data_IF_954950339297
#
_entry.id   IF_954950339297
#
_cell.length_a   1.000
_cell.length_b   1.000
_cell.length_c   1.000
_cell.angle_alpha   90.00
_cell.angle_beta   90.00
_cell.angle_gamma   90.00
#
_symmetry.space_group_name_H-M   'P 1'
#
loop_
_entity.id
_entity.type
_entity.pdbx_description
1 polymer ?
#
# COMPACT_ATOMS: atom_id res chain seq x y z
N UNK A 1 7.74 -2.62 -10.63
CA UNK A 1 8.67 -3.89 -9.99
C UNK A 1 8.67 -2.52 -8.86
N UNK A 2 9.04 -3.48 -7.53
CA UNK A 2 9.38 -2.74 -6.59
C UNK A 2 10.45 -2.92 -5.87
N UNK A 3 11.96 -2.45 -5.07
CA UNK A 3 13.14 -2.60 -5.56
C UNK A 3 13.81 -1.48 -4.34
N UNK A 4 14.91 -1.99 -3.86
CA UNK A 4 15.47 -2.30 -2.54
C UNK A 4 15.90 -0.39 -3.26
N UNK A 5 17.34 -0.37 -1.93
CA UNK A 5 17.99 1.40 -2.11
C UNK A 5 19.78 0.85 -3.28
N UNK A 6 19.64 -0.42 -3.80
CA UNK A 6 20.82 -0.67 -4.39
C UNK A 6 20.10 -1.36 -5.83
N UNK A 7 18.81 -1.10 -6.16
CA UNK A 7 18.15 -1.44 -7.44
C UNK A 7 18.07 -2.65 -7.47
N UNK A 8 17.92 -3.69 -6.47
CA UNK A 8 17.59 -5.26 -6.36
C UNK A 8 15.79 -5.29 -6.41
N UNK A 9 15.29 -6.22 -7.31
CA UNK A 9 14.23 -6.47 -7.28
C UNK A 9 13.71 -7.43 -6.00
N UNK A 10 12.92 -6.35 -5.31
CA UNK A 10 12.19 -6.79 -4.52
C UNK A 10 11.00 -7.46 -4.02
N UNK A 11 10.06 -7.44 -5.21
CA UNK A 11 8.75 -7.71 -5.72
C UNK A 11 8.16 -6.66 -6.74
N UNK A 12 6.73 -6.80 -7.27
CA UNK A 12 5.87 -6.51 -8.00
C UNK A 12 4.77 -5.73 -7.29
N UNK A 13 4.12 -5.07 -7.50
CA UNK A 13 2.80 -4.53 -7.19
C UNK A 13 1.92 -4.19 -8.38
N UNK A 14 1.35 -4.53 -8.73
CA UNK A 14 -0.13 -4.82 -9.61
C UNK A 14 -1.37 -3.84 -9.24
N UNK A 15 -2.21 -3.34 -10.22
CA UNK A 15 -3.15 -2.80 -9.50
C UNK A 15 -4.51 -3.30 -8.98
N UNK A 16 -4.54 -4.27 -9.18
CA UNK A 16 -5.19 -5.72 -8.72
C UNK A 16 -5.17 -5.48 -6.86
N UNK A 17 -3.56 -5.67 -7.01
CA UNK A 17 -2.79 -5.48 -5.01
C UNK A 17 -3.51 -4.48 -4.23
N UNK A 18 -3.24 -3.26 -5.30
CA UNK A 18 -3.84 -1.88 -4.37
C UNK A 18 -5.58 -2.11 -4.19
N UNK A 19 -6.33 -2.90 -5.54
CA UNK A 19 -7.58 -2.90 -5.34
C UNK A 19 -7.89 -3.66 -4.23
N UNK A 20 -7.49 -4.90 -3.66
CA UNK A 20 -7.49 -5.57 -2.57
C UNK A 20 -7.44 -5.06 -1.42
N UNK A 21 -6.07 -4.19 -1.55
CA UNK A 21 -6.03 -3.58 0.20
C UNK A 21 -7.47 -2.52 0.41
N UNK A 22 -7.99 -2.42 -0.79
CA UNK A 22 -9.00 -1.24 -0.32
C UNK A 22 -10.54 -2.36 0.43
N UNK A 23 -10.19 -3.39 0.11
CA UNK A 23 -11.34 -4.65 0.40
C UNK A 23 -10.94 -5.44 1.41
N UNK A 24 -10.02 -5.53 2.35
CA UNK A 24 -9.14 -5.71 3.12
C UNK A 24 -9.18 -5.58 4.74
N UNK A 25 -10.78 -4.64 4.83
CA UNK A 25 -11.23 -4.20 6.11
C UNK A 25 -11.22 -4.63 7.40
N UNK A 26 -11.34 -6.20 7.50
CA UNK A 26 -11.54 -7.65 8.36
C UNK A 26 -9.91 -7.35 9.13
N UNK A 27 -9.34 -7.04 9.31
CA UNK A 27 -8.41 -7.64 10.37
C UNK A 27 -7.81 -5.99 10.84
N UNK A 28 -8.34 -5.53 11.30
CA UNK A 28 -8.19 -4.35 12.52
C UNK A 28 -6.79 -4.46 13.06
N UNK A 29 -5.70 -5.10 13.17
CA UNK A 29 -4.52 -5.13 13.39
C UNK A 29 -3.60 -5.48 12.42
N UNK A 30 -4.00 -5.40 11.21
CA UNK A 30 -3.40 -5.10 9.55
C UNK A 30 -2.03 -3.89 9.79
N UNK A 31 -2.61 -2.87 10.34
CA UNK A 31 -1.63 -1.72 10.61
C UNK A 31 -0.23 -1.84 11.34
N UNK A 32 -0.61 -3.02 12.14
CA UNK A 32 1.05 -3.37 13.30
C UNK A 32 1.14 -4.37 12.81
N UNK A 33 0.46 -4.91 12.59
CA UNK A 33 1.57 -6.31 11.76
C UNK A 33 2.66 -5.75 11.00
N UNK A 34 2.09 -5.01 10.07
CA UNK A 34 2.59 -4.20 8.52
C UNK A 34 3.61 -3.56 9.23
N UNK A 35 3.79 -2.82 10.85
CA UNK A 35 4.47 -1.42 11.23
C UNK A 35 4.59 -0.08 11.01
N UNK A 36 3.39 0.29 10.63
CA UNK A 36 3.06 1.25 10.06
C UNK A 36 3.42 2.43 10.56
N UNK A 37 4.19 3.18 10.35
CA UNK A 37 5.03 4.56 10.79
C UNK A 37 4.00 5.55 10.77
N UNK A 38 3.61 6.13 11.87
CA UNK A 38 3.00 7.16 12.30
C UNK A 38 2.78 8.36 11.32
N UNK A 39 4.19 8.71 10.50
CA UNK A 39 4.19 10.07 9.92
C UNK A 39 3.06 9.59 8.42
N UNK A 40 3.26 8.05 7.90
CA UNK A 40 2.46 7.50 7.04
C UNK A 40 1.28 7.78 7.30
N UNK A 41 0.61 7.68 8.56
CA UNK A 41 -0.71 7.49 8.78
C UNK A 41 -0.98 8.91 8.42
N UNK A 42 -0.68 9.65 8.92
CA UNK A 42 -0.84 11.18 9.26
C UNK A 42 -0.86 11.76 7.51
N UNK A 43 -0.03 11.57 7.14
CA UNK A 43 -0.07 11.96 5.65
C UNK A 43 -1.24 11.26 4.51
N UNK A 44 -1.46 9.66 4.75
CA UNK A 44 -2.92 9.10 4.29
C UNK A 44 -3.66 10.03 4.82
N UNK A 45 -4.17 10.12 6.16
CA UNK A 45 -5.06 11.17 6.17
C UNK A 45 -5.34 12.55 6.30
N UNK A 46 -4.61 12.72 5.22
CA UNK A 46 -4.09 14.48 4.89
C UNK A 46 -4.32 15.39 6.52
N UNK A 47 -3.36 14.49 7.32
CA UNK A 47 -3.34 15.18 9.01
C UNK A 47 -2.14 15.43 9.20
N UNK A 48 -2.44 15.90 10.44
CA UNK A 48 -1.15 16.75 11.16
C UNK A 48 -1.06 15.77 12.88
N UNK A 49 0.34 15.18 13.25
CA UNK A 49 0.70 14.89 14.45
C UNK A 49 1.13 15.73 14.86
N UNK A 50 0.13 16.17 16.39
CA UNK A 50 0.28 17.29 16.88
C UNK A 50 1.18 16.94 18.49
N UNK A 51 0.67 15.77 18.62
CA UNK A 51 1.84 15.04 20.06
C UNK A 51 2.45 13.73 19.73
N UNK A 52 3.51 13.83 20.36
CA UNK A 52 4.13 12.26 20.20
C UNK A 52 5.13 12.42 19.23
N UNK A 53 5.55 11.25 19.06
CA UNK A 53 6.77 11.03 17.93
C UNK A 53 6.30 10.73 16.37
N UNK A 54 6.68 11.38 15.45
CA UNK A 54 5.97 11.32 14.37
C UNK A 54 6.85 9.50 13.42
N UNK A 55 8.20 9.84 13.47
CA UNK A 55 9.02 8.51 13.34
C UNK A 55 9.22 7.34 14.32
N UNK A 56 7.53 7.11 15.25
CA UNK A 56 7.41 6.27 15.79
C UNK A 56 6.96 5.20 14.78
N UNK A 57 6.53 4.04 14.72
CA UNK A 57 5.77 2.61 14.08
C UNK A 57 4.62 2.51 15.26
N UNK A 58 3.73 2.08 14.83
CA UNK A 58 2.63 1.04 15.14
C UNK A 58 2.88 0.03 14.93
N UNK A 59 3.09 -0.84 16.04
CA UNK A 59 3.35 -2.09 15.74
C UNK A 59 2.83 -3.04 16.99
N UNK A 60 2.05 -2.68 18.00
CA UNK A 60 1.02 -3.24 18.87
C UNK A 60 -0.67 -2.83 18.11
N UNK A 61 -1.55 -3.91 19.24
CA UNK A 61 -2.70 -3.18 19.67
C UNK A 61 -3.38 -3.07 17.76
N UNK A 62 -4.74 -2.74 18.24
CA UNK A 62 -5.82 -2.56 16.97
C UNK A 62 -5.93 -1.50 16.76
N UNK A 63 -6.66 -1.12 15.58
CA UNK A 63 -7.80 0.26 15.31
C UNK A 63 -8.77 0.01 15.72
N UNK A 64 -9.26 0.90 17.04
CA UNK A 64 -10.78 1.06 17.34
C UNK A 64 -11.23 2.06 16.83
N UNK A 65 -12.52 2.34 16.64
CA UNK A 65 -13.50 3.61 16.65
C UNK A 65 -14.43 3.79 17.82
N UNK A 66 -13.92 4.30 18.57
CA UNK A 66 -14.49 4.91 19.52
C UNK A 66 -15.80 5.82 19.30
N UNK A 67 -16.84 5.13 20.35
CA UNK A 67 -18.14 5.34 19.81
C UNK A 67 -18.07 6.77 20.74
N UNK A 68 -19.43 7.85 21.56
CA UNK A 68 -19.31 8.81 22.25
C UNK A 68 -19.76 7.88 23.43
N UNK A 69 -20.02 7.09 24.02
CA UNK A 69 -20.04 6.70 25.06
C UNK A 69 -18.96 6.23 25.80
N UNK A 70 -18.92 6.42 26.86
CA UNK A 70 -17.62 6.56 27.74
C UNK A 70 -17.32 5.16 28.47
N UNK A 71 -18.36 4.39 29.02
CA UNK A 71 -19.01 3.05 29.18
C UNK A 71 -18.45 1.66 28.36
N UNK A 72 -19.08 1.90 26.97
CA UNK A 72 -18.52 0.99 25.81
C UNK A 72 -16.76 0.96 25.93
N UNK A 73 -16.55 2.39 25.54
CA UNK A 73 -15.10 2.82 25.25
C UNK A 73 -14.01 2.11 26.03
N UNK A 74 -14.33 2.35 27.42
CA UNK A 74 -13.40 1.78 28.37
C UNK A 74 -13.17 0.10 28.78
N UNK A 75 -14.20 -0.78 28.22
CA UNK A 75 -14.62 -2.26 27.79
C UNK A 75 -13.63 -2.91 26.35
N UNK A 76 -13.31 -1.51 25.78
CA UNK A 76 -12.40 -1.86 24.08
C UNK A 76 -11.54 -1.36 24.18
N UNK A 77 -11.09 -0.48 24.31
CA UNK A 77 -9.43 0.17 24.52
C UNK A 77 -9.05 -1.04 25.16
N UNK A 78 -7.97 -1.30 24.77
CA UNK A 78 -6.70 -2.22 25.28
C UNK A 78 -5.40 -1.48 25.29
N UNK A 79 -4.39 -1.58 26.37
CA UNK A 79 -3.36 -0.84 25.95
C UNK A 79 -2.53 -1.00 24.61
N UNK A 80 -1.98 -0.04 23.61
CA UNK A 80 -1.03 -0.28 22.79
C UNK A 80 -2.17 0.23 21.54
N UNK A 81 -3.64 -0.09 21.80
CA UNK A 81 -4.27 0.02 20.79
C UNK A 81 -4.03 1.79 19.69
N UNK A 82 -5.21 2.00 19.29
CA UNK A 82 -5.12 3.36 18.24
C UNK A 82 -6.40 3.43 18.04
N UNK A 83 -6.72 4.83 17.91
CA UNK A 83 -8.17 5.07 18.35
C UNK A 83 -8.80 5.95 18.27
N UNK A 84 -9.34 6.15 17.08
CA UNK A 84 -9.88 7.10 16.10
C UNK A 84 -11.66 7.80 16.89
N UNK A 85 -11.31 8.82 17.12
CA UNK A 85 -12.50 9.49 18.05
C UNK A 85 -12.67 11.09 17.49
N UNK A 86 -13.52 11.13 18.50
CA UNK A 86 -14.35 12.73 18.03
C UNK A 86 -13.61 13.74 18.61
N UNK A 87 -14.43 15.02 19.00
CA UNK A 87 -13.73 16.00 19.77
C UNK A 87 -13.77 16.13 21.21
N UNK A 88 -14.65 15.13 22.19
CA UNK A 88 -15.46 14.81 23.22
C UNK A 88 -13.56 14.62 24.24
N UNK A 89 -13.57 15.52 24.89
CA UNK A 89 -12.50 15.70 25.85
C UNK A 89 -12.31 14.98 26.38
N UNK A 90 -13.32 14.00 27.08
CA UNK A 90 -13.67 13.07 28.65
C UNK A 90 -12.88 11.78 27.68
N UNK A 91 -13.74 11.73 26.43
CA UNK A 91 -13.31 10.50 25.21
C UNK A 91 -11.74 9.98 25.32
N UNK A 92 -11.06 11.36 24.74
CA UNK A 92 -9.49 11.52 24.58
C UNK A 92 -8.95 11.02 25.51
N UNK A 93 -9.06 11.21 27.12
CA UNK A 93 -8.80 11.43 28.59
C UNK A 93 -8.88 10.03 28.67
N UNK A 94 -9.81 9.19 28.38
CA UNK A 94 -10.11 7.88 28.49
C UNK A 94 -9.15 7.37 27.85
N UNK A 95 -8.99 6.98 26.76
CA UNK A 95 -8.19 6.72 25.56
C UNK A 95 -6.57 6.69 26.13
N UNK A 96 -6.26 7.60 26.79
CA UNK A 96 -4.81 8.19 27.20
C UNK A 96 -4.77 7.32 28.62
N UNK A 97 -5.72 6.86 29.38
CA UNK A 97 -5.80 6.30 30.54
C UNK A 97 -5.64 4.85 30.39
N UNK A 98 -6.59 4.01 29.20
CA UNK A 98 -6.06 2.99 29.08
C UNK A 98 -4.93 2.90 28.09
N UNK A 99 -4.25 3.92 28.20
CA UNK A 99 -2.67 3.32 27.10
C UNK A 99 -2.73 3.15 25.85
N UNK A 100 -4.00 3.65 25.26
CA UNK A 100 -3.48 3.94 23.74
C UNK A 100 -2.34 4.27 23.41
N UNK A 101 -1.62 3.63 22.28
CA UNK A 101 -0.61 4.12 21.78
C UNK A 101 -1.15 5.80 20.45
N UNK A 102 -2.20 5.71 20.02
CA UNK A 102 -2.09 6.77 19.42
C UNK A 102 -3.89 6.85 19.38
N UNK A 103 -3.94 7.94 18.95
CA UNK A 103 -5.07 9.34 18.74
C UNK A 103 -5.76 9.64 17.86
N UNK A 104 -6.26 9.39 16.77
CA UNK A 104 -6.79 10.38 15.80
C UNK A 104 -8.09 10.25 16.08
N UNK A 105 -8.34 11.94 15.91
CA UNK A 105 -9.41 12.83 15.98
C UNK A 105 -9.70 13.63 14.65
N UNK A 106 -10.94 12.92 14.11
CA UNK A 106 -11.57 13.49 12.82
C UNK A 106 -12.04 14.96 12.78
N UNK A 107 -12.75 15.23 11.35
CA UNK A 107 -13.28 16.58 11.32
C UNK A 107 -12.53 17.33 11.28
N UNK A 108 -11.00 18.03 11.49
CA UNK A 108 -10.83 18.87 11.80
C UNK A 108 -10.88 19.57 13.30
N UNK A 109 -11.24 18.63 14.32
CA UNK A 109 -11.77 19.44 15.44
C UNK A 109 -10.56 19.83 16.05
N UNK A 110 -10.03 20.49 16.73
CA UNK A 110 -8.79 21.28 17.56
C UNK A 110 -8.78 20.08 18.84
N UNK A 111 -7.78 20.14 19.53
CA UNK A 111 -7.71 19.25 20.73
C UNK A 111 -7.19 19.96 22.27
N UNK A 112 -7.94 19.55 23.17
CA UNK A 112 -7.86 20.50 23.96
C UNK A 112 -6.03 20.32 24.58
N UNK A 113 -5.34 21.25 24.70
CA UNK A 113 -3.86 21.64 25.80
C UNK A 113 -3.39 20.85 27.00
N UNK A 114 -4.74 20.09 27.49
CA UNK A 114 -4.26 19.27 28.91
C UNK A 114 -4.32 17.36 28.17
N UNK A 115 -5.07 17.22 26.96
CA UNK A 115 -4.78 16.24 26.45
C UNK A 115 -3.98 16.30 25.68
N UNK A 116 -3.06 16.77 24.92
CA UNK A 116 -1.66 17.33 24.40
C UNK A 116 -0.60 17.09 25.33
N UNK A 117 -0.73 17.52 27.00
CA UNK A 117 0.56 17.44 27.99
C UNK A 117 0.03 16.09 27.97
N UNK A 118 -0.68 15.60 28.39
CA UNK A 118 -1.53 14.63 29.10
C UNK A 118 -0.53 13.13 27.52
N UNK A 119 -0.90 13.28 26.69
CA UNK A 119 -0.31 12.45 25.37
C UNK A 119 1.12 12.55 25.63
N UNK A 120 1.68 13.65 25.27
CA UNK A 120 3.11 14.04 25.18
C UNK A 120 4.12 12.86 26.72
N UNK A 121 3.20 13.16 27.81
CA UNK A 121 3.92 12.04 29.38
C UNK A 121 3.39 10.61 28.81
N UNK A 122 2.31 10.46 28.52
CA UNK A 122 2.51 8.72 27.95
C UNK A 122 3.06 8.07 26.71
N UNK A 123 3.83 9.14 25.93
CA UNK A 123 4.30 8.43 24.67
C UNK A 123 3.50 8.37 23.80
N UNK A 124 2.22 8.59 23.85
CA UNK A 124 1.09 8.42 23.20
C UNK A 124 0.94 9.53 21.63
N UNK A 125 0.78 9.14 20.53
CA UNK A 125 0.74 10.21 19.09
C UNK A 125 -1.16 10.46 19.37
N UNK A 126 -0.91 11.95 18.71
CA UNK A 126 -2.15 12.55 18.34
C UNK A 126 -2.05 12.95 17.08
N UNK A 127 -3.16 12.40 15.87
CA UNK A 127 -3.17 12.69 14.78
C UNK A 127 -4.75 13.47 14.88
N UNK A 128 -4.70 14.72 14.12
CA UNK A 128 -5.91 15.34 13.90
C UNK A 128 -5.93 15.36 11.97
N UNK A 129 -7.45 15.48 11.48
CA UNK A 129 -7.53 15.14 10.11
C UNK A 129 -8.63 15.51 9.97
N UNK A 130 -8.81 16.58 8.74
CA UNK A 130 -10.53 16.67 8.63
C UNK A 130 -11.50 15.65 8.06
N UNK A 131 -10.98 14.93 8.20
CA UNK A 131 -11.73 13.41 7.50
C UNK A 131 -12.43 13.18 8.47
N UNK A 132 -13.83 12.75 8.35
CA UNK A 132 -14.70 12.16 9.50
C UNK A 132 -14.29 10.56 9.73
N UNK A 133 -14.93 10.04 10.49
CA UNK A 133 -14.66 8.35 11.16
C UNK A 133 -14.52 7.22 10.36
N UNK A 134 -15.73 7.86 8.79
CA UNK A 134 -15.89 6.57 7.90
C UNK A 134 -14.85 6.53 7.25
N UNK A 135 -14.18 8.10 6.72
CA UNK A 135 -13.16 8.40 5.84
C UNK A 135 -12.22 7.97 6.26
N UNK A 136 -11.96 7.91 7.63
CA UNK A 136 -10.49 7.35 8.26
C UNK A 136 -10.25 6.32 8.25
N UNK A 137 -11.40 5.50 8.79
CA UNK A 137 -11.58 3.44 9.04
C UNK A 137 -11.13 3.60 7.40
N UNK A 138 -11.57 3.98 6.94
CA UNK A 138 -11.84 3.48 4.87
C UNK A 138 -10.19 3.90 4.79
N UNK A 139 -9.63 4.38 4.78
CA UNK A 139 -8.56 5.44 4.26
C UNK A 139 -7.11 4.45 4.91
N UNK A 140 -7.08 4.76 6.16
CA UNK A 140 -6.18 4.15 7.27
C UNK A 140 -5.29 2.94 6.74
N UNK A 141 -5.36 2.12 6.06
CA UNK A 141 -5.05 0.89 5.86
C UNK A 141 -4.01 1.05 4.16
N UNK A 142 -4.26 2.29 3.89
CA UNK A 142 -3.30 3.25 2.79
C UNK A 142 -2.02 3.11 3.45
N UNK A 143 -1.81 3.62 4.57
CA UNK A 143 -0.80 4.00 4.67
C UNK A 143 0.16 3.34 5.17
N UNK A 144 -0.06 2.18 5.03
CA UNK A 144 0.59 0.63 4.90
C UNK A 144 1.89 0.53 3.94
N UNK A 145 3.34 -0.01 4.34
CA UNK A 145 4.31 0.21 3.52
C UNK A 145 4.01 -0.87 2.04
N UNK A 146 4.97 -0.48 1.12
CA UNK A 146 4.31 -1.11 -0.17
C UNK A 146 4.30 -2.66 -0.40
N UNK A 147 5.56 -2.65 0.67
CA UNK A 147 6.38 -4.47 0.71
C UNK A 147 4.71 -5.42 1.52
N UNK A 148 4.06 -4.65 1.84
CA UNK A 148 2.58 -5.48 2.71
C UNK A 148 1.83 -6.05 1.05
N UNK A 149 2.12 -5.15 0.49
CA UNK A 149 0.76 -5.33 -1.00
C UNK A 149 1.47 -6.18 -2.39
N UNK A 150 2.77 -5.92 -2.05
CA UNK A 150 3.69 -6.81 -3.40
C UNK A 150 3.89 -8.04 -3.41
N UNK A 151 3.91 -8.69 -4.47
CA UNK A 151 3.70 -9.91 -4.49
C UNK A 151 5.22 -10.34 -4.07
N UNK A 152 6.40 -11.15 -3.98
CA UNK A 152 7.44 -10.99 -3.47
C UNK A 152 8.05 -13.07 -3.93
N UNK A 153 7.15 -13.89 -3.91
CA UNK A 153 7.36 -14.97 -3.99
C UNK A 153 7.16 -15.34 -5.67
N UNK A 154 7.75 -15.97 -5.79
CA UNK A 154 7.48 -16.78 -7.55
C UNK A 154 7.66 -15.90 -8.71
N UNK A 155 8.17 -15.08 -8.34
CA UNK A 155 8.17 -13.97 -9.11
C UNK A 155 8.87 -14.51 -10.89
N UNK A 156 8.42 -14.09 -11.72
CA UNK A 156 8.78 -14.89 -13.26
C UNK A 156 10.12 -13.26 -13.69
N UNK A 157 10.84 -13.41 -13.73
CA UNK A 157 12.25 -12.67 -14.55
C UNK A 157 12.19 -13.55 -15.54
N UNK A 158 13.00 -12.05 -15.75
CA UNK A 158 14.18 -12.55 -16.98
C UNK A 158 15.67 -11.47 -17.08
N UNK A 159 16.18 -12.37 -17.67
CA UNK A 159 17.49 -11.72 -17.86
C UNK A 159 17.77 -11.04 -19.34
N UNK A 160 18.35 -10.15 -19.34
CA UNK A 160 18.83 -9.06 -20.41
C UNK A 160 19.49 -9.66 -21.85
N UNK A 161 19.89 -10.61 -21.42
CA UNK A 161 20.63 -11.84 -22.98
C UNK A 161 19.26 -12.65 -23.07
N UNK A 162 17.93 -12.87 -22.43
CA UNK A 162 17.36 -14.03 -22.52
C UNK A 162 16.81 -14.03 -24.17
N UNK A 163 16.74 -15.40 -24.88
CA UNK A 163 16.39 -15.23 -26.08
C UNK A 163 14.77 -14.86 -26.26
N UNK A 164 14.15 -13.63 -27.36
CA UNK A 164 13.06 -13.40 -27.28
C UNK A 164 11.91 -14.90 -27.89
N UNK A 165 12.80 -15.83 -28.10
CA UNK A 165 11.44 -16.85 -28.08
C UNK A 165 11.28 -17.78 -27.11
N UNK A 166 12.66 -17.70 -26.48
CA UNK A 166 12.20 -18.74 -24.62
C UNK A 166 11.42 -17.58 -23.82
N UNK A 167 11.46 -16.64 -24.24
CA UNK A 167 10.84 -15.31 -23.24
C UNK A 167 9.40 -15.41 -23.59
N UNK A 168 9.02 -15.33 -25.22
CA UNK A 168 7.69 -15.89 -25.40
C UNK A 168 7.13 -17.01 -25.20
N UNK A 169 7.72 -18.15 -25.23
CA UNK A 169 7.40 -19.71 -24.60
C UNK A 169 6.93 -19.23 -23.15
N UNK A 170 7.55 -18.84 -22.14
CA UNK A 170 7.77 -18.67 -21.01
C UNK A 170 6.41 -18.05 -20.22
N UNK A 171 6.03 -16.73 -21.05
CA UNK A 171 4.82 -15.91 -21.32
C UNK A 171 3.68 -17.00 -21.78
N UNK A 172 3.63 -17.59 -22.77
CA UNK A 172 2.50 -18.43 -23.03
C UNK A 172 2.40 -19.21 -22.03
N UNK A 173 2.90 -19.54 -21.01
CA UNK A 173 2.64 -20.37 -20.05
C UNK A 173 1.76 -19.71 -18.78
N UNK A 174 2.18 -18.64 -19.01
CA UNK A 174 1.92 -17.72 -17.51
C UNK A 174 0.91 -16.76 -17.93
N UNK A 175 0.15 -16.55 -16.96
CA UNK A 175 -1.24 -15.10 -17.25
C UNK A 175 -0.79 -14.09 -16.81
N UNK A 176 0.68 -13.57 -16.70
CA UNK A 176 1.17 -12.10 -15.95
C UNK A 176 1.04 -11.49 -17.68
N UNK A 177 0.85 -10.36 -17.26
CA UNK A 177 1.04 -8.99 -18.44
C UNK A 177 2.85 -8.38 -18.78
N UNK A 178 3.42 -8.04 -17.65
CA UNK A 178 4.57 -7.66 -17.54
C UNK A 178 5.25 -8.05 -16.95
N UNK A 179 6.50 -8.41 -16.97
CA UNK A 179 7.81 -9.03 -16.24
C UNK A 179 8.88 -8.26 -16.19
N UNK A 180 9.40 -8.21 -14.88
CA UNK A 180 10.66 -7.59 -15.05
C UNK A 180 12.45 -8.01 -15.48
N UNK A 181 12.84 -7.03 -16.10
CA UNK A 181 14.32 -7.55 -16.67
C UNK A 181 15.09 -7.14 -15.72
N UNK A 182 16.23 -8.22 -15.46
CA UNK A 182 17.30 -8.08 -14.20
C UNK A 182 18.90 -8.01 -15.34
N UNK A 183 19.81 -7.62 -14.36
CA UNK A 183 20.97 -7.46 -15.18
C UNK A 183 21.48 -9.29 -14.62
N UNK A 184 22.92 -9.46 -14.65
CA UNK A 184 23.81 -10.32 -14.52
C UNK A 184 23.93 -10.26 -12.86
N UNK A 185 23.93 -9.24 -12.05
CA UNK A 185 23.66 -8.82 -10.52
C UNK A 185 22.68 -9.19 -9.80
N UNK A 186 21.36 -9.26 -10.76
CA UNK A 186 20.25 -9.38 -10.05
C UNK A 186 19.34 -8.22 -10.09
N UNK A 187 20.09 -6.99 -11.15
CA UNK A 187 19.42 -5.57 -10.50
C UNK A 187 18.07 -5.54 -11.59
N UNK A 188 17.21 -4.71 -10.75
CA UNK A 188 16.01 -4.50 -11.79
C UNK A 188 16.56 -3.27 -13.02
N UNK A 189 16.92 -3.68 -14.32
CA UNK A 189 16.88 -2.76 -15.58
C UNK A 189 15.68 -2.44 -16.18
N UNK A 190 14.82 -3.11 -16.50
CA UNK A 190 13.36 -2.68 -17.33
C UNK A 190 12.20 -3.78 -16.74
N UNK A 191 11.25 -3.32 -18.18
CA UNK A 191 9.96 -4.18 -17.93
C UNK A 191 9.82 -4.82 -19.63
N UNK A 192 9.36 -6.04 -19.60
CA UNK A 192 9.01 -6.42 -21.06
C UNK A 192 7.23 -6.61 -20.83
N UNK A 193 6.63 -6.42 -21.38
CA UNK A 193 5.30 -6.72 -21.82
C UNK A 193 4.91 -7.55 -23.14
N UNK A 194 3.87 -8.50 -22.66
CA UNK A 194 3.29 -9.33 -23.68
C UNK A 194 3.11 -8.83 -24.82
N UNK A 195 2.07 -7.40 -24.64
CA UNK A 195 1.86 -6.66 -26.01
C UNK A 195 3.00 -6.04 -26.84
N UNK A 196 4.49 -6.02 -26.01
CA UNK A 196 5.53 -5.60 -27.08
C UNK A 196 5.86 -6.74 -27.64
N UNK A 197 5.75 -7.78 -27.25
CA UNK A 197 6.50 -8.73 -28.09
C UNK A 197 5.80 -9.62 -28.92
N UNK A 198 4.09 -9.47 -28.85
CA UNK A 198 2.82 -9.73 -29.45
C UNK A 198 3.32 -8.41 -31.10
N UNK A 199 3.30 -7.51 -30.84
CA UNK A 199 3.38 -6.32 -31.43
C UNK A 199 4.34 -6.29 -32.62
N UNK A 200 5.62 -6.71 -32.15
CA UNK A 200 6.61 -7.05 -33.16
C UNK A 200 6.19 -8.53 -34.18
N UNK A 201 5.62 -9.14 -33.71
CA UNK A 201 5.06 -10.02 -34.51
C UNK A 201 4.01 -9.58 -36.05
N UNK A 202 3.63 -8.77 -35.99
CA UNK A 202 2.87 -8.01 -36.49
C UNK A 202 3.28 -7.32 -37.73
N UNK A 203 4.99 -6.30 -37.63
CA UNK A 203 5.20 -5.96 -38.57
C UNK A 203 6.46 -7.07 -39.22
N UNK A 204 6.34 -8.00 -38.92
CA UNK A 204 6.86 -9.36 -40.36
C UNK A 204 5.65 -9.79 -40.84
N UNK A 205 4.48 -9.60 -40.55
CA UNK A 205 3.46 -10.45 -41.75
C UNK A 205 3.15 -9.33 -43.25
N UNK A 206 3.78 -8.28 -43.34
CA UNK A 206 3.48 -7.44 -44.39
C UNK A 206 4.53 -7.05 -45.15
N UNK A 207 4.91 -8.30 -45.77
CA UNK A 207 6.17 -8.49 -46.54
C UNK A 207 5.35 -9.68 -47.82
N UNK A 208 4.21 -9.27 -48.02
CA UNK A 208 3.29 -10.20 -48.96
C UNK A 208 3.81 -9.54 -50.25
N UNK A 209 5.21 -10.21 -51.12
CA UNK A 209 4.72 -9.56 -52.29
C UNK A 209 4.38 -9.17 -53.13
N UNK A 210 3.70 -8.21 -53.62
CA UNK A 210 2.39 -7.85 -54.44
C UNK A 210 3.06 -8.50 -56.26
N UNK A 211 4.07 -9.03 -56.35
CA UNK A 211 4.46 -9.43 -57.60
C UNK A 211 4.44 -10.96 -58.04
N UNK A 212 3.26 -12.06 -57.19
CA UNK A 212 2.59 -13.07 -57.66
C UNK A 212 1.31 -12.84 -58.28
N UNK A 213 0.83 -11.48 -57.90
CA UNK A 213 -0.51 -11.64 -58.72
C UNK A 213 -0.89 -10.97 -59.90
N UNK A 214 0.30 -10.37 -60.45
CA UNK A 214 0.30 -9.68 -62.00
C UNK A 214 0.54 -11.21 -62.95
N UNK A 215 0.79 -12.77 -62.80
CA UNK A 215 1.03 -13.55 -63.65
C UNK A 215 -0.42 -14.63 -64.27
N UNK A 216 -0.93 -14.12 -63.24
CA UNK A 216 -2.39 -15.58 -63.24
C UNK A 216 -3.72 -15.13 -64.23
N UNK A 217 -3.26 -13.58 -64.91
CA UNK A 217 -4.43 -13.02 -65.64
C UNK A 217 -4.27 -12.95 -67.65
N UNK A 218 -2.94 -13.85 -67.99
CA UNK A 218 -2.93 -13.86 -69.09
C UNK A 218 -2.42 -15.30 -69.34
N UNK A 219 -3.94 -16.05 -69.83
CA UNK A 219 -4.19 -17.24 -70.51
C UNK A 219 -5.86 -17.68 -70.53
#
# INVERSE_FOLDING_TARGET
>A
PVTNRLGKLEGVIVTKDIATSYMDVYDNRVLSKARTQYKNIAETLDGNIIAGNEHAYFIRGKVVVGASDLGFLSEYIEADDMVILGPQKEVQIRALESNASCIIVGCGFEVDPEVIQMANKKDCVIITTPYDTFSIARLINQSMPIKEFMTREHLVTFDIDDYVDDVKETMSKIRHRDFPILDENGNYIGMVSRRNLMSMQKKQIILVDHNEKSQAVDN
#
